data_IF_890721092067
#
_entry.id   IF_890721092067
#
_cell.length_a   1.000
_cell.length_b   1.000
_cell.length_c   1.000
_cell.angle_alpha   90.00
_cell.angle_beta   90.00
_cell.angle_gamma   90.00
#
_symmetry.space_group_name_H-M   'P 1'
#
loop_
_entity.id
_entity.type
_entity.pdbx_description
1 polymer ?
#
# COMPACT_ATOMS: atom_id res chain seq x y z
N UNK A 1 -15.28 15.86 2.50
CA UNK A 1 -16.04 14.08 2.19
C UNK A 1 -15.93 13.76 3.37
N UNK A 2 -16.18 12.22 3.34
CA UNK A 2 -15.95 11.58 4.95
C UNK A 2 -14.96 10.42 4.53
N UNK A 3 -13.62 10.39 5.19
CA UNK A 3 -12.52 9.04 5.53
C UNK A 3 -12.99 8.51 6.21
N UNK A 4 -12.78 7.23 5.84
CA UNK A 4 -12.35 5.89 7.37
C UNK A 4 -11.48 5.38 6.94
N UNK A 5 -11.12 4.50 8.30
CA UNK A 5 -10.23 3.62 8.39
C UNK A 5 -11.20 2.23 8.35
N UNK A 6 -11.04 1.24 7.23
CA UNK A 6 -11.88 0.09 7.20
C UNK A 6 -10.95 -1.09 7.95
N UNK A 7 -9.69 -1.51 7.10
CA UNK A 7 -8.81 -2.27 7.58
C UNK A 7 -7.63 -1.76 7.44
N UNK A 8 -6.67 -2.05 8.62
CA UNK A 8 -5.03 -2.49 8.80
C UNK A 8 -4.67 -3.23 8.76
N UNK A 9 -3.29 -3.50 8.00
CA UNK A 9 -2.30 -4.94 8.14
C UNK A 9 -0.84 -4.22 8.06
N UNK A 10 -0.16 -5.01 8.87
CA UNK A 10 1.35 -5.10 9.07
C UNK A 10 1.82 -6.58 8.92
N UNK A 11 2.75 -6.70 8.75
CA UNK A 11 4.24 -7.75 9.40
C UNK A 11 5.01 -7.64 9.49
N UNK A 12 6.07 -8.57 10.26
CA UNK A 12 6.91 -8.35 11.05
C UNK A 12 7.80 -8.22 10.02
N UNK A 13 9.14 -7.79 9.54
CA UNK A 13 10.15 -7.93 8.77
C UNK A 13 10.39 -9.47 9.17
N UNK A 14 11.37 -10.26 8.00
CA UNK A 14 11.82 -11.30 8.33
C UNK A 14 13.23 -11.57 8.69
N UNK A 15 13.24 -12.09 9.74
CA UNK A 15 14.70 -12.55 10.27
C UNK A 15 15.99 -12.25 9.09
N UNK A 16 15.97 -13.49 8.35
CA UNK A 16 17.03 -13.44 7.10
C UNK A 16 16.50 -11.96 6.71
N UNK A 17 18.58 -11.80 6.59
CA UNK A 17 18.62 -10.43 5.98
C UNK A 17 18.06 -10.38 4.59
N UNK A 18 17.51 -9.11 4.27
CA UNK A 18 16.63 -9.02 3.38
C UNK A 18 17.17 -7.43 2.49
N UNK A 19 16.77 -7.13 1.66
CA UNK A 19 17.00 -5.88 0.85
C UNK A 19 15.74 -4.62 1.36
N UNK A 20 16.13 -3.14 1.82
CA UNK A 20 14.62 -2.90 1.65
C UNK A 20 13.83 -2.75 0.30
N UNK A 21 13.86 -2.77 -1.10
CA UNK A 21 13.20 -2.49 -1.83
C UNK A 21 12.37 -4.40 -1.72
N UNK A 22 12.62 -5.12 -1.67
CA UNK A 22 12.20 -6.31 -1.12
C UNK A 22 11.23 -5.99 -0.11
N UNK A 23 11.44 -5.21 1.08
CA UNK A 23 10.76 -5.22 2.32
C UNK A 23 9.23 -4.68 1.69
N UNK A 24 9.47 -3.49 0.92
CA UNK A 24 8.56 -2.40 0.46
C UNK A 24 7.71 -3.10 -0.87
N UNK A 25 8.17 -4.44 -1.69
CA UNK A 25 7.65 -4.89 -2.62
C UNK A 25 6.86 -6.01 -1.90
N UNK A 26 7.67 -6.45 -0.22
CA UNK A 26 5.97 -7.34 0.24
C UNK A 26 4.94 -6.60 0.89
N UNK A 27 5.47 -5.07 0.99
CA UNK A 27 4.16 -4.63 1.92
C UNK A 27 3.25 -4.17 0.27
N UNK A 28 3.66 -3.98 -0.85
CA UNK A 28 2.58 -3.90 -1.69
C UNK A 28 2.02 -5.55 -1.71
N UNK A 29 2.65 -6.71 -2.01
CA UNK A 29 1.88 -7.72 -2.61
C UNK A 29 0.85 -7.46 -0.78
N UNK A 30 1.28 -7.27 0.16
CA UNK A 30 0.17 -7.08 1.62
C UNK A 30 -0.96 -6.40 1.34
N UNK A 31 -0.52 -5.38 0.47
CA UNK A 31 -1.76 -4.35 0.23
C UNK A 31 -3.20 -5.16 -0.63
N UNK A 32 -2.40 -5.58 -1.90
CA UNK A 32 -2.80 -6.09 -2.79
C UNK A 32 -3.96 -7.17 -2.11
N UNK A 33 -3.41 -7.94 -1.21
CA UNK A 33 -4.10 -8.92 -1.00
C UNK A 33 -5.49 -8.55 0.39
N UNK A 34 -5.07 -7.36 0.70
CA UNK A 34 -5.47 -6.87 1.94
C UNK A 34 -6.96 -6.04 1.17
N UNK A 35 -6.64 -5.58 0.08
CA UNK A 35 -7.59 -4.88 -0.80
C UNK A 35 -8.67 -5.98 -1.15
N UNK A 36 -8.17 -6.64 -2.17
CA UNK A 36 -8.88 -7.70 -2.46
C UNK A 36 -10.20 -8.90 -1.20
N UNK A 37 -8.99 -9.15 -0.70
CA UNK A 37 -10.41 -8.97 0.83
C UNK A 37 -11.45 -8.40 1.32
N UNK A 38 -10.79 -6.93 1.54
CA UNK A 38 -11.80 -6.19 2.12
C UNK A 38 -12.98 -5.55 1.00
N UNK A 39 -12.66 -5.40 -0.30
CA UNK A 39 -13.84 -5.72 -1.43
C UNK A 39 -14.83 -7.04 -1.36
N UNK A 40 -14.09 -8.41 -1.14
CA UNK A 40 -15.10 -9.01 -1.03
C UNK A 40 -16.10 -9.43 0.36
N UNK A 41 -15.73 -8.57 1.25
CA UNK A 41 -16.18 -8.29 2.65
C UNK A 41 -17.24 -7.32 2.55
N UNK A 42 -17.16 -6.67 1.79
CA UNK A 42 -17.82 -5.52 1.98
C UNK A 42 -19.03 -5.65 1.57
N UNK A 43 -18.89 -6.37 0.55
CA UNK A 43 -20.11 -6.52 -0.69
C UNK A 43 -20.43 -4.98 -1.02
N UNK A 44 -19.68 -4.01 -1.03
CA UNK A 44 -20.28 -2.21 -1.62
C UNK A 44 -19.74 -2.55 -2.65
N UNK A 45 -20.17 -1.69 -3.14
CA UNK A 45 -20.09 -1.41 -4.78
C UNK A 45 -19.12 -0.16 -5.09
N UNK A 46 -17.68 -0.77 -5.09
CA UNK A 46 -16.47 0.26 -4.91
C UNK A 46 -16.45 0.86 -6.51
N UNK A 47 -16.44 2.13 -6.94
CA UNK A 47 -16.64 2.84 -7.89
C UNK A 47 -14.87 3.06 -8.40
N UNK A 48 -14.55 3.22 -7.59
CA UNK A 48 -12.93 3.17 -8.08
C UNK A 48 -11.67 2.75 -7.04
N UNK A 49 -10.69 2.09 -7.11
CA UNK A 49 -9.85 1.66 -6.16
C UNK A 49 -8.27 2.14 -6.73
N UNK A 50 -7.14 2.94 -5.46
CA UNK A 50 -6.38 3.19 -5.64
C UNK A 50 -5.48 2.76 -4.77
N UNK A 51 -4.44 2.35 -4.93
CA UNK A 51 -3.34 1.57 -4.24
C UNK A 51 -2.25 2.77 -4.15
N UNK A 52 -1.26 3.19 -2.80
CA UNK A 52 -0.45 3.82 -2.79
C UNK A 52 0.74 3.65 -2.06
N UNK A 53 2.16 4.05 -2.72
CA UNK A 53 3.25 3.52 -2.20
C UNK A 53 4.34 4.78 -2.28
N UNK A 54 4.99 4.94 -1.06
CA UNK A 54 6.14 5.98 -0.88
C UNK A 54 7.63 5.18 -2.08
N UNK A 55 7.43 4.01 -2.40
CA UNK A 55 8.41 3.69 -2.89
C UNK A 55 8.75 3.84 -4.59
N UNK A 56 9.63 4.45 -4.65
CA UNK A 56 10.10 5.16 -5.91
C UNK A 56 10.73 3.63 -7.08
N UNK A 57 11.09 2.63 -6.49
CA UNK A 57 11.33 1.66 -7.09
C UNK A 57 10.83 0.36 -7.05
N UNK A 58 9.61 0.46 -6.65
CA UNK A 58 8.33 -0.55 -6.75
C UNK A 58 7.24 -0.01 -7.57
N UNK A 59 7.16 0.94 -7.36
CA UNK A 59 5.92 1.85 -8.26
C UNK A 59 6.61 1.17 -9.85
N UNK A 60 7.85 1.78 -10.56
CA UNK A 60 8.02 1.32 -12.08
C UNK A 60 8.51 -0.22 -11.81
N UNK A 61 8.79 -0.91 -10.81
CA UNK A 61 8.49 -2.65 -11.47
C UNK A 61 7.19 -3.23 -11.34
N UNK A 62 6.13 -2.22 -10.77
CA UNK A 62 4.60 -3.03 -10.83
C UNK A 62 3.95 -2.61 -12.49
N UNK A 63 4.80 -1.68 -13.08
CA UNK A 63 4.23 -1.09 -14.27
C UNK A 63 4.99 -2.16 -15.53
N UNK A 64 6.16 -2.77 -15.18
CA UNK A 64 6.66 -3.26 -16.06
C UNK A 64 6.28 -5.06 -15.99
N UNK A 65 6.71 -5.28 -17.09
CA UNK A 65 6.00 -6.84 -17.10
C UNK A 65 6.76 -7.99 -16.51
N UNK A 66 6.50 -8.59 -15.97
CA UNK A 66 7.42 -9.86 -14.64
C UNK A 66 8.22 -10.29 -15.37
N UNK A 67 8.53 -10.76 -16.40
CA UNK A 67 9.24 -11.80 -16.98
C UNK A 67 10.86 -11.10 -17.42
N UNK A 68 11.20 -9.60 -17.16
CA UNK A 68 11.99 -8.86 -17.38
C UNK A 68 13.02 -8.65 -16.22
N UNK A 69 12.45 -9.34 -14.68
CA UNK A 69 13.11 -9.33 -13.81
C UNK A 69 13.50 -10.39 -13.03
N UNK A 70 14.36 -10.28 -11.97
CA UNK A 70 15.09 -11.09 -11.13
C UNK A 70 13.42 -12.30 -10.10
N UNK A 71 13.66 -13.88 -10.62
CA UNK A 71 12.48 -14.47 -10.58
C UNK A 71 11.95 -13.96 -8.83
N UNK A 72 12.29 -13.76 -7.80
CA UNK A 72 11.90 -13.06 -6.63
C UNK A 72 10.98 -11.80 -7.13
N UNK A 73 11.39 -11.21 -7.76
CA UNK A 73 10.72 -9.64 -8.23
C UNK A 73 9.59 -10.12 -9.07
N UNK A 74 9.90 -10.66 -10.14
CA UNK A 74 8.98 -11.05 -10.99
C UNK A 74 8.08 -12.25 -10.41
N UNK A 75 7.64 -13.04 -10.04
CA UNK A 75 6.82 -14.21 -8.84
C UNK A 75 6.09 -12.83 -8.00
N UNK A 76 6.73 -12.10 -7.74
CA UNK A 76 6.17 -11.60 -6.35
C UNK A 76 5.21 -10.18 -7.19
N UNK A 77 5.58 -9.43 -8.67
CA UNK A 77 5.24 -8.95 -9.62
C UNK A 77 3.72 -9.32 -10.30
N UNK A 78 3.92 -10.52 -10.64
CA UNK A 78 2.60 -11.54 -11.14
C UNK A 78 1.39 -11.42 -9.76
N UNK A 79 2.05 -11.52 -8.52
CA UNK A 79 1.04 -11.98 -7.59
C UNK A 79 0.25 -10.54 -7.62
N UNK A 80 1.14 -9.29 -7.93
CA UNK A 80 0.29 -8.14 -7.25
C UNK A 80 -0.77 -7.92 -8.98
N UNK A 81 -0.23 -8.07 -10.06
CA UNK A 81 -0.89 -7.53 -11.02
C UNK A 81 -2.30 -8.83 -11.22
N UNK A 82 -1.83 -9.89 -10.72
CA UNK A 82 -2.99 -10.69 -10.78
C UNK A 82 -4.44 -10.56 -9.97
N UNK A 83 -4.14 -9.51 -8.91
CA UNK A 83 -4.93 -9.12 -7.60
C UNK A 83 -5.80 -7.50 -7.98
N UNK A 84 -4.74 -6.96 -8.83
CA UNK A 84 -4.61 -5.18 -9.26
C UNK A 84 -4.15 -4.84 -10.50
N UNK A 85 -4.91 -4.09 -11.09
CA UNK A 85 -4.36 -3.36 -11.92
C UNK A 85 -3.02 -2.12 -11.90
N UNK A 86 -2.08 -1.99 -12.72
CA UNK A 86 -1.05 -1.43 -12.55
C UNK A 86 -1.41 0.19 -12.72
N UNK A 87 -1.84 0.33 -13.35
CA UNK A 87 -2.80 1.69 -13.27
C UNK A 87 -3.78 2.22 -11.81
N UNK A 88 -3.76 1.26 -11.01
CA UNK A 88 -4.58 1.67 -10.06
C UNK A 88 -3.16 2.24 -8.87
N UNK A 89 -1.72 2.19 -9.00
CA UNK A 89 -1.08 2.26 -7.79
C UNK A 89 -0.26 3.88 -8.23
N UNK A 90 -0.45 4.41 -7.59
CA UNK A 90 -0.15 5.70 -7.43
C UNK A 90 1.11 6.10 -6.29
N UNK A 91 1.88 7.17 -6.36
CA UNK A 91 3.18 7.12 -5.42
C UNK A 91 2.47 8.84 -4.43
N UNK A 92 2.69 7.96 -3.44
CA UNK A 92 2.44 9.49 -2.35
C UNK A 92 4.13 9.47 -1.19
N UNK A 93 3.42 10.61 -0.89
CA UNK A 93 4.72 11.22 -0.15
C UNK A 93 5.33 10.20 0.99
N UNK A 94 6.11 10.13 1.64
CA UNK A 94 6.55 9.17 3.11
C UNK A 94 6.03 10.12 3.91
N UNK A 95 5.96 11.89 4.17
CA UNK A 95 5.06 12.46 5.39
C UNK A 95 3.84 11.78 5.35
N UNK A 96 3.11 11.65 3.89
CA UNK A 96 1.49 11.58 4.14
C UNK A 96 1.14 10.14 3.42
N UNK A 97 2.25 9.00 4.13
CA UNK A 97 2.12 7.87 3.94
C UNK A 97 1.81 7.31 5.54
N UNK A 98 0.49 7.08 5.75
CA UNK A 98 -0.23 6.63 7.24
C UNK A 98 0.33 4.93 7.13
N UNK A 99 0.95 4.37 6.68
CA UNK A 99 1.23 2.63 6.50
C UNK A 99 2.52 2.74 7.13
N UNK A 100 3.47 3.97 7.46
CA UNK A 100 4.50 4.34 7.85
C UNK A 100 4.40 3.65 9.13
N UNK A 101 3.42 4.07 10.44
CA UNK A 101 3.42 3.99 10.98
C UNK A 101 2.69 2.81 11.89
N UNK A 102 2.60 2.02 11.09
CA UNK A 102 2.29 0.48 11.52
C UNK A 102 3.25 -0.35 11.19
N UNK A 103 3.87 -0.11 9.86
CA UNK A 103 5.13 -0.78 9.62
C UNK A 103 6.34 -0.82 10.73
N UNK A 104 7.02 0.60 11.04
CA UNK A 104 8.12 1.07 11.71
C UNK A 104 7.82 0.63 13.05
N UNK A 105 6.10 0.84 13.37
CA UNK A 105 6.00 0.97 14.98
C UNK A 105 5.47 2.81 15.20
N UNK A 106 4.34 2.62 16.07
CA UNK A 106 4.18 3.76 16.77
C UNK A 106 3.78 3.73 18.05
N UNK A 107 4.00 4.93 18.95
CA UNK A 107 3.28 4.84 20.41
C UNK A 107 2.05 4.76 20.56
N UNK A 108 1.22 4.08 21.40
CA UNK A 108 -0.07 4.10 21.40
C UNK A 108 -0.85 5.11 21.93
N UNK A 109 -0.63 5.90 22.40
CA UNK A 109 -0.77 6.81 23.30
C UNK A 109 -0.47 8.43 22.27
N UNK A 110 -0.06 8.17 21.16
CA UNK A 110 0.65 8.78 19.80
C UNK A 110 -0.34 8.65 18.88
N UNK A 111 -0.74 7.01 18.46
CA UNK A 111 -1.22 6.75 17.38
C UNK A 111 -3.00 7.10 17.78
N UNK A 112 -3.26 7.42 19.05
CA UNK A 112 -4.48 7.83 19.39
C UNK A 112 -5.04 8.83 19.22
N UNK A 113 -4.10 10.03 18.92
CA UNK A 113 -4.49 11.26 18.26
C UNK A 113 -3.59 11.57 16.99
N UNK A 114 -3.88 10.27 15.99
CA UNK A 114 -2.87 10.39 15.06
C UNK A 114 -3.86 10.68 13.89
N UNK A 115 -4.32 12.01 13.42
CA UNK A 115 -4.54 12.56 12.19
C UNK A 115 -4.91 11.61 10.76
N UNK A 116 -3.32 11.44 11.01
CA UNK A 116 -2.83 11.08 9.48
C UNK A 116 -3.37 9.54 9.39
N UNK A 117 -3.40 8.80 10.67
CA UNK A 117 -3.30 7.25 10.49
C UNK A 117 -5.13 7.06 10.61
N UNK A 118 -5.77 7.86 11.17
CA UNK A 118 -7.26 7.90 11.12
C UNK A 118 -8.00 8.35 10.00
N UNK A 119 -7.84 9.65 9.61
CA UNK A 119 -8.68 10.28 9.06
C UNK A 119 -7.52 10.29 7.32
N UNK A 120 -6.13 9.93 7.34
CA UNK A 120 -5.23 10.15 5.92
C UNK A 120 -4.98 11.02 5.70
N UNK A 121 -4.14 11.35 4.35
CA UNK A 121 -3.84 12.55 3.95
C UNK A 121 -5.07 12.87 3.62
N UNK A 122 -4.43 14.35 3.65
CA UNK A 122 -5.37 15.84 3.30
C UNK A 122 -5.96 15.77 2.02
N UNK A 123 -4.89 15.00 0.71
CA UNK A 123 -5.69 15.46 -0.20
C UNK A 123 -6.93 14.34 -0.69
N UNK A 124 -7.28 13.17 0.44
CA UNK A 124 -8.00 12.18 0.45
C UNK A 124 -9.40 12.96 0.67
N UNK A 125 -9.24 13.92 1.80
CA UNK A 125 -10.17 14.78 1.85
C UNK A 125 -10.97 15.77 1.03
N UNK A 126 -9.96 16.50 0.11
CA UNK A 126 -10.25 17.50 -0.64
C UNK A 126 -10.38 16.71 -2.34
N UNK A 127 -10.19 15.50 -2.49
CA UNK A 127 -10.13 15.10 -3.55
C UNK A 127 -9.10 15.57 -4.66
N UNK A 128 -7.93 15.89 -4.09
CA UNK A 128 -6.83 16.71 -5.13
C UNK A 128 -5.41 15.63 -4.99
N UNK A 129 -5.63 14.81 -6.13
CA UNK A 129 -4.94 13.58 -5.74
C UNK A 129 -3.48 14.31 -6.33
N UNK A 130 -2.66 13.97 -5.59
CA UNK A 130 -1.12 13.94 -5.87
C UNK A 130 -0.51 13.29 -7.17
N UNK A 131 -0.20 14.17 -8.53
CA UNK A 131 0.28 14.15 -9.31
C UNK A 131 1.06 13.17 -9.86
#
# INVERSE_FOLDING_TARGET
MLVHLIASKSRVAPTKQTTIPRLELCAAVLLAKLVHRVKQALKLNVTNTFLWSDSMIVLPWIRKESYELKAFVANTIATIQEKTSSEQWRYVATEDNPADFVSRGMDSLKLKTCELWWNGPKFLMTNQYPQ
#
